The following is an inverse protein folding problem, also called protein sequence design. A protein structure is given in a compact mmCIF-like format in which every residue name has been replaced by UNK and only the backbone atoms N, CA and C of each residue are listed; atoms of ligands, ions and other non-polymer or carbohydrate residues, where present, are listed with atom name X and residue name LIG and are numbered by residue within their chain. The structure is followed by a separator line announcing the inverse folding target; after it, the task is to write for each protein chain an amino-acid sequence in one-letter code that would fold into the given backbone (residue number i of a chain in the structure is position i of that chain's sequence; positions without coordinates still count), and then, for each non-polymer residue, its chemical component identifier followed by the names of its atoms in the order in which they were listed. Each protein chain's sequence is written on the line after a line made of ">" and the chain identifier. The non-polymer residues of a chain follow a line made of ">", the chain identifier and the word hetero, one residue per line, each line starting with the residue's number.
data_IF_638424936543
#
_entry.id   IF_638424936543
#
_cell.length_a   1.000
_cell.length_b   1.000
_cell.length_c   1.000
_cell.angle_alpha   90.00
_cell.angle_beta   90.00
_cell.angle_gamma   90.00
#
_symmetry.space_group_name_H-M   'P 1'
#
loop_
_entity.id
_entity.type
_entity.pdbx_description
1 polymer ?
#
# COMPACT_ATOMS: atom_id res chain seq x y z
N UNK A 1 -2.25 29.17 51.18
CA UNK A 1 -1.72 29.67 50.15
C UNK A 1 -1.36 28.40 49.17
N UNK A 2 -2.35 28.03 48.21
CA UNK A 2 -2.25 26.87 47.60
C UNK A 2 -1.94 27.71 46.09
N UNK A 3 -0.77 27.38 45.54
CA UNK A 3 -0.66 27.91 44.02
C UNK A 3 -0.89 26.85 42.85
N UNK A 4 -2.16 26.29 42.31
CA UNK A 4 -2.28 25.96 41.23
C UNK A 4 -1.80 26.23 39.60
N UNK A 5 -0.85 25.38 39.70
CA UNK A 5 0.03 24.87 38.68
C UNK A 5 -1.05 24.44 36.91
N UNK A 6 -1.65 25.52 36.46
CA UNK A 6 -2.33 25.13 35.08
C UNK A 6 -0.98 24.45 34.10
N UNK A 7 -1.41 23.01 33.94
CA UNK A 7 -0.29 22.28 33.09
C UNK A 7 -0.98 22.69 31.12
N UNK A 8 0.29 23.81 30.54
CA UNK A 8 -0.61 24.23 29.38
C UNK A 8 -0.42 22.90 28.14
N UNK A 9 -1.66 22.61 27.62
CA UNK A 9 -1.45 21.23 26.55
C UNK A 9 -0.72 21.76 25.66
N UNK A 10 0.66 20.68 25.40
CA UNK A 10 1.39 20.57 24.48
C UNK A 10 0.96 20.69 23.15
N UNK A 11 1.08 21.20 22.50
CA UNK A 11 0.28 21.45 21.12
C UNK A 11 1.48 20.87 20.32
N UNK A 12 0.98 19.32 19.74
CA UNK A 12 2.50 19.12 18.24
C UNK A 12 2.10 19.74 17.20
N UNK A 13 2.53 20.61 17.18
CA UNK A 13 3.10 21.21 15.30
C UNK A 13 3.45 20.43 14.83
N UNK A 14 2.94 19.71 13.56
CA UNK A 14 3.65 19.31 12.29
C UNK A 14 4.18 20.10 11.00
N UNK A 15 5.35 20.07 10.82
CA UNK A 15 5.78 20.50 9.80
C UNK A 15 5.00 20.29 8.25
N UNK A 16 4.47 20.92 7.53
CA UNK A 16 3.98 20.73 6.24
C UNK A 16 4.76 21.67 5.17
N UNK A 17 5.18 20.29 4.80
CA UNK A 17 5.98 20.31 3.16
C UNK A 17 5.04 20.66 2.18
N UNK A 18 5.01 21.87 1.28
CA UNK A 18 4.48 21.73 -0.06
C UNK A 18 5.52 21.10 -0.90
N UNK A 19 5.31 20.28 -1.85
CA UNK A 19 6.15 19.58 -3.18
C UNK A 19 5.77 20.74 -4.16
N UNK A 20 7.04 20.89 -4.89
CA UNK A 20 6.47 22.22 -6.12
C UNK A 20 6.92 21.52 -7.28
N UNK A 21 6.92 20.76 -7.81
CA UNK A 21 6.70 19.54 -8.88
C UNK A 21 6.74 19.92 -10.28
N UNK A 22 7.61 19.79 -10.99
CA UNK A 22 7.93 19.87 -12.79
C UNK A 22 6.73 19.20 -12.94
N UNK A 23 6.34 19.60 -14.17
CA UNK A 23 5.27 18.23 -15.18
C UNK A 23 5.57 17.20 -15.02
N UNK A 24 7.10 16.66 -15.40
CA UNK A 24 7.56 15.44 -15.37
C UNK A 24 7.31 14.91 -14.20
N UNK A 25 7.42 15.24 -13.03
CA UNK A 25 7.45 14.83 -11.59
C UNK A 25 6.07 14.89 -11.39
N UNK A 26 4.92 15.47 -11.83
CA UNK A 26 3.70 15.29 -11.88
C UNK A 26 3.00 14.03 -12.23
N UNK A 27 3.43 13.51 -13.72
CA UNK A 27 3.49 12.66 -14.59
C UNK A 27 3.81 11.30 -13.76
N UNK A 28 5.16 11.16 -13.21
CA UNK A 28 5.85 10.10 -12.25
C UNK A 28 5.27 9.95 -11.04
N UNK A 29 4.61 11.16 -10.30
CA UNK A 29 3.97 10.50 -9.02
C UNK A 29 2.54 10.05 -9.25
N UNK A 30 1.83 10.54 -10.74
CA UNK A 30 0.45 9.55 -10.63
C UNK A 30 0.73 8.46 -11.38
N UNK A 31 1.87 7.99 -12.53
CA UNK A 31 2.17 6.99 -12.47
C UNK A 31 2.57 5.96 -11.34
N UNK A 32 3.20 6.34 -10.57
CA UNK A 32 3.82 5.95 -9.20
C UNK A 32 2.62 5.76 -8.21
N UNK A 33 2.02 6.17 -7.68
CA UNK A 33 0.32 6.10 -7.31
C UNK A 33 -0.36 4.96 -7.95
N UNK A 34 -0.74 5.28 -9.27
CA UNK A 34 -1.42 4.13 -10.88
C UNK A 34 -0.95 3.25 -9.82
N UNK A 35 0.36 2.59 -10.27
CA UNK A 35 1.04 1.64 -9.57
C UNK A 35 0.80 0.68 -8.60
N UNK A 36 0.85 2.01 -7.46
CA UNK A 36 0.84 1.24 -6.08
C UNK A 36 -0.84 0.18 -5.80
N UNK A 37 -1.71 1.59 -6.53
CA UNK A 37 -3.26 1.25 -6.74
C UNK A 37 -3.35 -0.75 -7.42
N UNK A 38 -3.11 -0.81 -8.77
CA UNK A 38 -2.95 -1.81 -9.67
C UNK A 38 -1.81 -2.89 -8.29
N UNK A 39 -1.53 -2.69 -8.81
CA UNK A 39 -0.39 -3.98 -7.74
C UNK A 39 -1.70 -4.16 -6.14
N UNK A 40 -1.78 -3.18 -5.45
CA UNK A 40 -2.73 -3.76 -4.81
C UNK A 40 -3.96 -4.11 -4.98
N UNK A 41 -4.50 -4.00 -5.86
CA UNK A 41 -5.93 -4.48 -6.30
C UNK A 41 -5.00 -5.85 -7.11
N UNK A 42 -4.60 -6.37 -7.27
CA UNK A 42 -3.84 -7.70 -7.81
C UNK A 42 -3.59 -8.81 -6.82
N UNK A 43 -3.10 -7.84 -6.00
CA UNK A 43 -2.61 -8.41 -4.60
C UNK A 43 -3.93 -8.92 -3.78
N UNK A 44 -4.97 -8.14 -3.64
CA UNK A 44 -5.95 -8.43 -2.71
C UNK A 44 -7.32 -9.24 -3.46
N UNK A 45 -7.01 -9.59 -5.10
CA UNK A 45 -7.81 -10.44 -5.86
C UNK A 45 -7.35 -12.02 -5.62
N UNK A 46 -5.78 -12.34 -5.62
CA UNK A 46 -5.16 -13.00 -5.16
C UNK A 46 -5.03 -13.89 -4.01
N UNK A 47 -5.07 -12.76 -2.90
CA UNK A 47 -5.28 -12.92 -1.92
C UNK A 47 -6.62 -13.61 -1.54
N UNK A 48 -7.90 -13.24 -2.32
CA UNK A 48 -8.98 -13.72 -1.81
C UNK A 48 -9.33 -15.22 -3.02
N UNK A 49 -8.71 -15.22 -3.81
CA UNK A 49 -8.55 -16.51 -4.60
C UNK A 49 -8.36 -17.94 -3.91
N UNK A 50 -6.86 -17.61 -3.26
CA UNK A 50 -5.69 -18.35 -2.50
C UNK A 50 -6.81 -18.55 -0.77
N UNK A 51 -7.61 -17.32 -0.55
CA UNK A 51 -8.21 -18.18 0.58
C UNK A 51 -9.79 -18.51 0.33
N UNK A 52 -10.56 -18.47 -0.96
CA UNK A 52 -11.64 -19.16 -1.11
C UNK A 52 -11.48 -20.68 -1.51
N UNK A 53 -10.38 -21.06 -2.12
CA UNK A 53 -9.39 -21.93 -2.43
C UNK A 53 -9.27 -22.96 -0.96
N UNK A 54 -9.10 -22.68 0.61
CA UNK A 54 -9.13 -22.76 1.91
C UNK A 54 -7.30 -22.95 1.80
N UNK A 55 -7.17 -21.93 1.43
CA UNK A 55 -5.57 -21.45 1.46
C UNK A 55 -5.68 -20.53 2.70
N UNK A 56 -3.99 -20.59 3.08
CA UNK A 56 -3.68 -19.56 4.35
C UNK A 56 -2.89 -18.65 3.00
N UNK A 57 -3.37 -17.21 2.74
CA UNK A 57 -2.14 -16.37 1.72
C UNK A 57 -1.39 -15.69 2.76
N UNK A 58 -0.29 -15.19 2.41
CA UNK A 58 0.75 -14.34 2.66
C UNK A 58 1.25 -12.94 1.82
N UNK A 59 1.32 -12.38 2.60
CA UNK A 59 1.56 -11.00 1.78
C UNK A 59 3.17 -10.90 0.86
N UNK A 60 3.83 -11.85 2.15
CA UNK A 60 5.41 -11.69 1.37
C UNK A 60 5.68 -13.00 0.38
N UNK A 61 4.83 -14.03 0.50
CA UNK A 61 4.01 -15.03 -0.77
C UNK A 61 3.55 -13.93 -1.93
N UNK A 62 2.54 -13.45 -1.37
CA UNK A 62 2.39 -12.89 -2.97
C UNK A 62 3.11 -12.03 -3.27
N UNK A 63 3.82 -11.14 -2.92
CA UNK A 63 4.93 -10.01 -3.40
C UNK A 63 6.03 -11.15 -4.18
N UNK A 64 6.53 -12.67 -3.17
CA UNK A 64 6.65 -13.76 -4.44
C UNK A 64 6.39 -14.15 -5.81
N UNK A 65 5.34 -13.67 -5.74
CA UNK A 65 4.36 -14.41 -6.62
C UNK A 65 4.85 -13.48 -8.26
N UNK A 66 4.27 -12.22 -7.68
CA UNK A 66 4.47 -11.22 -8.07
C UNK A 66 5.32 -10.75 -9.01
N UNK A 67 6.81 -10.28 -8.08
CA UNK A 67 8.06 -10.40 -8.58
C UNK A 67 8.17 -10.90 -9.96
N UNK A 68 7.71 -12.58 -9.82
CA UNK A 68 8.05 -13.86 -11.14
C UNK A 68 7.41 -13.11 -12.23
N UNK A 69 5.94 -13.02 -11.97
CA UNK A 69 5.27 -12.16 -12.99
C UNK A 69 5.16 -10.65 -13.80
N UNK A 70 5.92 -9.78 -12.73
CA UNK A 70 5.65 -8.43 -13.01
C UNK A 70 6.25 -7.88 -14.58
N UNK A 71 7.26 -8.56 -15.33
CA UNK A 71 7.87 -7.88 -16.30
C UNK A 71 7.70 -9.05 -17.80
N UNK A 72 6.67 -9.94 -17.12
CA UNK A 72 6.65 -10.89 -18.53
C UNK A 72 4.97 -11.08 -18.30
N UNK A 73 4.56 -10.87 -18.05
CA UNK A 73 2.84 -11.14 -17.20
C UNK A 73 1.93 -10.41 -18.20
N UNK A 74 1.25 -10.54 -19.73
CA UNK A 74 0.77 -9.20 -20.71
C UNK A 74 -0.04 -8.29 -19.74
N UNK A 75 -0.59 -8.98 -18.51
CA UNK A 75 -1.73 -7.63 -17.93
C UNK A 75 -0.06 -6.86 -17.38
N UNK A 76 0.67 -6.97 -16.97
CA UNK A 76 1.55 -5.71 -16.41
C UNK A 76 2.80 -5.14 -17.71
N UNK A 77 2.32 -5.47 -19.02
CA UNK A 77 2.94 -4.95 -20.28
C UNK A 77 1.86 -3.69 -20.65
N UNK A 78 2.61 -2.67 -21.27
CA UNK A 78 2.33 -1.42 -21.98
C UNK A 78 1.60 -2.27 -23.59
N UNK A 79 1.10 -1.63 -24.31
CA UNK A 79 0.60 -1.55 -26.01
C UNK A 79 1.74 -1.97 -26.39
N UNK A 80 2.92 -1.70 -26.52
CA UNK A 80 4.47 -2.16 -27.30
C UNK A 80 5.17 -3.60 -26.12
N UNK A 81 4.15 -3.87 -25.54
CA UNK A 81 4.79 -5.24 -24.64
C UNK A 81 6.02 -4.64 -23.57
N UNK A 82 5.93 -3.74 -23.46
CA UNK A 82 7.10 -3.24 -22.72
C UNK A 82 6.81 -3.04 -20.92
N UNK A 83 7.13 -3.23 -19.94
CA UNK A 83 6.60 -3.76 -18.72
C UNK A 83 6.76 -2.27 -17.81
N UNK A 84 5.03 -1.89 -17.73
CA UNK A 84 4.86 -1.25 -16.79
C UNK A 84 5.67 -0.14 -15.87
N UNK A 85 5.90 -1.19 -15.06
CA UNK A 85 6.67 -1.22 -13.60
C UNK A 85 8.38 -0.54 -13.86
N UNK A 86 8.59 -0.65 -15.12
CA UNK A 86 10.33 -0.75 -15.48
C UNK A 86 11.00 0.34 -15.02
N UNK A 87 10.18 1.71 -14.77
CA UNK A 87 10.75 3.02 -14.75
C UNK A 87 10.27 3.60 -13.28
N UNK A 88 9.12 2.52 -12.53
CA UNK A 88 9.00 3.39 -11.30
C UNK A 88 9.72 2.34 -10.24
N UNK A 89 9.78 3.37 -9.21
CA UNK A 89 10.77 3.25 -8.04
C UNK A 89 9.75 1.94 -7.23
N UNK A 90 10.57 1.34 -7.12
CA UNK A 90 10.41 -0.30 -5.95
C UNK A 90 9.41 0.11 -5.31
N UNK A 91 9.47 0.90 -4.07
CA UNK A 91 8.44 0.97 -3.52
C UNK A 91 7.09 0.92 -3.72
N UNK A 92 6.40 1.68 -4.91
CA UNK A 92 5.72 1.74 -5.66
C UNK A 92 4.99 0.83 -5.47
N UNK A 93 5.49 -0.43 -6.24
CA UNK A 93 4.87 -2.16 -6.29
C UNK A 93 5.40 -2.86 -5.29
N UNK A 94 6.38 -2.09 -4.09
CA UNK A 94 6.23 -3.01 -3.28
C UNK A 94 5.72 -2.96 -1.87
N UNK A 95 5.22 -1.74 -1.42
CA UNK A 95 5.06 -1.28 -0.57
C UNK A 95 3.15 -1.42 -0.62
N UNK A 96 2.66 -2.26 -1.51
CA UNK A 96 0.93 -2.17 -1.72
C UNK A 96 0.79 -3.96 -0.97
N UNK A 97 1.78 -4.69 -0.61
CA UNK A 97 1.94 -5.95 0.05
C UNK A 97 2.04 -5.41 1.35
N UNK A 98 2.73 -4.87 1.91
CA UNK A 98 3.34 -4.34 3.11
C UNK A 98 1.85 -3.86 4.07
N UNK A 99 0.78 -2.76 3.04
CA UNK A 99 -0.26 -2.16 3.70
C UNK A 99 -1.34 -3.48 3.89
N UNK A 100 -1.39 -4.45 2.64
CA UNK A 100 -2.31 -5.90 2.70
C UNK A 100 -2.29 -6.27 3.76
N UNK A 101 -0.71 -6.88 4.30
CA UNK A 101 -0.85 -7.54 5.59
C UNK A 101 -0.95 -6.53 6.61
N UNK A 102 -0.79 -5.43 6.91
CA UNK A 102 -1.51 -4.50 8.11
C UNK A 102 -3.38 -4.43 8.31
N UNK A 103 -3.35 -4.08 6.58
CA UNK A 103 -5.04 -4.45 6.54
C UNK A 103 -5.80 -5.69 6.85
N UNK A 104 -4.97 -7.01 6.77
CA UNK A 104 -5.58 -8.30 7.32
C UNK A 104 -5.33 -8.27 8.80
N UNK A 105 -3.87 -8.02 9.42
CA UNK A 105 -3.89 -7.94 10.53
C UNK A 105 -4.72 -7.53 11.31
N UNK A 106 -4.99 -6.20 10.80
CA UNK A 106 -5.96 -5.59 11.85
C UNK A 106 -7.41 -5.94 11.65
N UNK A 107 -7.95 -6.32 10.99
CA UNK A 107 -9.27 -7.06 10.34
C UNK A 107 -9.16 -7.91 11.45
N UNK A 108 -8.51 -8.86 11.50
CA UNK A 108 -8.83 -10.31 12.26
C UNK A 108 -8.44 -9.96 13.69
N UNK A 109 -7.44 -8.85 13.88
CA UNK A 109 -7.30 -8.07 15.33
C UNK A 109 -8.74 -7.46 15.86
N UNK A 110 -9.58 -6.87 15.09
CA UNK A 110 -10.85 -5.99 15.57
C UNK A 110 -11.61 -7.31 15.38
N UNK A 111 -11.89 -8.08 14.83
CA UNK A 111 -12.83 -9.66 14.50
C UNK A 111 -12.60 -10.05 16.44
N UNK A 112 -11.40 -10.12 16.55
CA UNK A 112 -11.41 -10.95 17.90
C UNK A 112 -11.62 -9.68 18.92
N UNK A 113 -11.64 -9.01 18.86
CA UNK A 113 -11.81 -7.50 20.07
C UNK A 113 -13.11 -7.27 20.19
N UNK A 114 -13.97 -8.11 19.12
CA UNK A 114 -15.37 -7.80 18.89
C UNK A 114 -15.99 -6.08 18.50
N UNK A 115 -14.80 -5.53 17.71
CA UNK A 115 -15.52 -4.12 17.01
C UNK A 115 -16.08 -4.34 15.92
N UNK A 116 -17.14 -3.70 15.74
CA UNK A 116 -17.97 -3.52 14.79
C UNK A 116 -17.25 -3.10 13.88
N UNK A 117 -17.27 -3.53 12.48
CA UNK A 117 -16.09 -3.30 11.12
C UNK A 117 -17.01 -0.95 11.29
N UNK A 118 -16.34 -0.49 10.57
CA UNK A 118 -16.73 1.11 10.47
C UNK A 118 -17.04 1.00 8.76
#
# INVERSE_FOLDING_TARGET
>A
MLIQRHRGETVQLSHKIALRPTPEQVDYFKRACGTARRVWNWALAEWNRQYEAGRKPNAMALKKQFNAIKYRDPEWLDENGQPWIKTIHRDAHAQPFKNLERAWTRFFKDLREGKEGV
#
